data_IF_569393592324
#
_entry.id   IF_569393592324
#
_cell.length_a   1.000
_cell.length_b   1.000
_cell.length_c   1.000
_cell.angle_alpha   90.00
_cell.angle_beta   90.00
_cell.angle_gamma   90.00
#
_symmetry.space_group_name_H-M   'P 1'
#
loop_
_entity.id
_entity.type
_entity.pdbx_description
1 polymer ?
#
# COMPACT_ATOMS: atom_id res chain seq x y z
N UNK A 1 -6.70 10.30 -21.40
CA UNK A 1 -6.98 11.64 -21.91
C UNK A 1 -6.12 12.23 -22.56
N UNK A 2 -6.79 13.54 -23.94
CA UNK A 2 -5.82 14.24 -24.71
C UNK A 2 -4.17 14.22 -23.93
N UNK A 3 -4.40 14.79 -23.31
CA UNK A 3 -3.34 15.43 -22.01
C UNK A 3 -2.09 14.75 -21.79
N UNK A 4 -2.26 13.63 -21.63
CA UNK A 4 -1.28 12.36 -20.73
C UNK A 4 -1.03 12.37 -22.22
N UNK A 5 -1.78 11.74 -23.07
CA UNK A 5 -1.26 10.79 -24.29
C UNK A 5 -0.63 11.69 -24.66
N UNK A 6 -0.07 13.09 -24.72
CA UNK A 6 0.28 13.85 -25.70
C UNK A 6 1.60 13.72 -25.04
N UNK A 7 2.02 13.95 -23.47
CA UNK A 7 2.62 14.33 -22.60
C UNK A 7 3.51 13.11 -22.64
N UNK A 8 2.80 11.80 -22.66
CA UNK A 8 3.58 10.35 -23.10
C UNK A 8 4.50 10.02 -23.84
N UNK A 9 3.96 10.81 -25.25
CA UNK A 9 4.47 10.68 -26.69
C UNK A 9 5.60 11.31 -26.56
N UNK A 10 5.88 12.74 -25.94
CA UNK A 10 6.95 13.60 -26.06
C UNK A 10 7.71 13.24 -24.53
N UNK A 11 7.52 13.04 -23.46
CA UNK A 11 8.26 12.53 -22.38
C UNK A 11 8.35 11.81 -21.69
N UNK A 12 6.89 10.90 -21.08
CA UNK A 12 6.74 9.87 -20.30
C UNK A 12 7.11 8.77 -20.99
N UNK A 13 6.88 8.13 -21.81
CA UNK A 13 7.91 6.42 -22.21
C UNK A 13 9.27 6.94 -22.69
N UNK A 14 9.73 7.43 -22.12
CA UNK A 14 11.37 7.62 -22.14
C UNK A 14 11.71 7.80 -20.15
N UNK A 15 10.51 7.25 -19.66
CA UNK A 15 10.85 7.77 -18.20
C UNK A 15 11.48 5.56 -17.80
N UNK A 16 12.23 5.45 -16.46
CA UNK A 16 12.35 4.33 -16.04
C UNK A 16 10.92 3.44 -16.07
N UNK A 17 10.76 2.57 -16.44
CA UNK A 17 9.87 2.10 -16.25
C UNK A 17 8.52 1.65 -16.92
N UNK A 18 8.45 3.08 -17.90
CA UNK A 18 7.26 3.61 -18.24
C UNK A 18 6.80 2.01 -19.57
N UNK A 19 7.74 2.18 -20.04
CA UNK A 19 7.15 0.10 -21.43
C UNK A 19 6.47 -0.78 -20.11
N UNK A 20 6.93 -1.20 -19.21
CA UNK A 20 6.00 -2.11 -18.48
C UNK A 20 4.24 -1.35 -17.82
N UNK A 21 4.46 0.32 -18.13
CA UNK A 21 3.23 0.99 -17.80
C UNK A 21 2.68 0.76 -19.32
N UNK A 22 3.37 1.05 -20.45
CA UNK A 22 2.54 0.47 -21.81
C UNK A 22 1.92 -1.00 -22.15
N UNK A 23 2.61 -1.88 -21.41
CA UNK A 23 1.81 -3.19 -21.81
C UNK A 23 1.21 -3.23 -20.70
N UNK A 24 1.02 -2.94 -19.14
CA UNK A 24 -0.12 -3.12 -18.92
C UNK A 24 -1.57 -2.28 -19.23
N UNK A 25 -1.14 -1.30 -19.73
CA UNK A 25 -2.56 -0.17 -20.74
C UNK A 25 -2.87 -1.36 -21.93
N UNK A 26 -2.55 -1.90 -22.92
CA UNK A 26 -2.60 -2.74 -23.49
C UNK A 26 -3.37 -3.86 -22.97
N UNK A 27 -2.87 -4.59 -21.99
CA UNK A 27 -3.46 -5.63 -21.51
C UNK A 27 -4.91 -5.11 -20.72
N UNK A 28 -5.08 -4.44 -20.36
CA UNK A 28 -5.97 -3.79 -19.68
C UNK A 28 -6.99 -3.08 -20.77
N UNK A 29 -6.90 -2.68 -21.95
CA UNK A 29 -7.33 -2.74 -22.84
C UNK A 29 -8.06 -4.07 -23.46
N UNK A 30 -7.39 -4.71 -23.33
CA UNK A 30 -8.04 -6.25 -23.80
C UNK A 30 -8.78 -6.83 -23.02
N UNK A 31 -8.36 -6.54 -21.76
CA UNK A 31 -9.62 -6.94 -20.36
C UNK A 31 -11.00 -6.05 -20.44
N UNK A 32 -10.91 -4.70 -21.00
CA UNK A 32 -12.24 -3.96 -20.78
C UNK A 32 -13.22 -4.58 -21.61
N UNK A 33 -12.64 -4.91 -22.99
CA UNK A 33 -13.53 -6.30 -24.26
C UNK A 33 -13.84 -7.09 -24.11
N UNK A 34 -14.02 -7.96 -22.74
CA UNK A 34 -14.30 -8.72 -22.60
C UNK A 34 -15.52 -9.16 -22.17
N UNK A 35 -17.12 -10.06 -22.85
CA UNK A 35 -17.72 -10.12 -22.31
C UNK A 35 -18.28 -9.86 -21.03
N UNK A 36 -17.61 -10.89 -19.81
CA UNK A 36 -17.76 -10.54 -18.84
C UNK A 36 -17.63 -9.30 -18.05
N UNK A 37 -16.72 -8.27 -18.46
CA UNK A 37 -16.29 -6.89 -17.89
C UNK A 37 -17.32 -5.83 -18.88
N UNK A 38 -17.89 -5.68 -19.33
CA UNK A 38 -18.35 -4.59 -20.84
C UNK A 38 -19.56 -4.22 -19.92
N UNK A 39 -20.19 -4.67 -18.77
CA UNK A 39 -20.89 -4.06 -18.01
C UNK A 39 -20.78 -2.98 -16.92
N UNK A 40 -18.99 -3.27 -17.14
CA UNK A 40 -18.79 -2.20 -15.87
C UNK A 40 -17.44 -1.37 -17.58
N UNK A 41 -17.42 -0.96 -18.34
CA UNK A 41 -16.26 -0.62 -18.79
C UNK A 41 -16.66 0.84 -18.99
N UNK A 42 -17.56 1.61 -18.71
CA UNK A 42 -17.79 2.80 -18.19
C UNK A 42 -16.98 3.46 -16.93
N UNK A 43 -17.28 2.79 -15.88
CA UNK A 43 -16.53 2.47 -14.93
C UNK A 43 -14.95 2.87 -14.91
N UNK A 44 -14.48 1.44 -15.43
CA UNK A 44 -13.27 1.08 -15.21
C UNK A 44 -12.48 2.19 -16.13
N UNK A 45 -12.97 2.71 -17.37
CA UNK A 45 -12.67 3.93 -18.18
C UNK A 45 -12.82 5.26 -17.45
N UNK A 46 -13.27 5.30 -16.44
CA UNK A 46 -13.06 6.62 -15.96
C UNK A 46 -12.00 6.66 -15.04
N UNK A 47 -12.17 5.30 -14.12
CA UNK A 47 -11.42 5.40 -12.98
C UNK A 47 -9.21 5.69 -13.66
N UNK A 48 -9.29 4.77 -14.70
CA UNK A 48 -8.05 4.92 -15.55
C UNK A 48 -7.70 6.29 -15.93
N UNK A 49 -8.82 6.94 -16.84
CA UNK A 49 -8.73 8.36 -16.98
C UNK A 49 -7.96 9.31 -15.73
N UNK A 50 -8.64 9.34 -14.85
CA UNK A 50 -8.31 9.98 -12.98
C UNK A 50 -7.29 9.70 -12.96
N UNK A 51 -6.49 8.41 -13.02
CA UNK A 51 -5.39 7.96 -12.54
C UNK A 51 -4.57 8.01 -13.65
N UNK A 52 -4.46 8.43 -14.84
CA UNK A 52 -3.67 8.84 -15.94
C UNK A 52 -3.30 10.84 -15.82
N UNK A 53 -4.46 11.03 -15.25
CA UNK A 53 -4.57 12.51 -15.55
C UNK A 53 -3.96 12.87 -14.44
N UNK A 54 -3.54 12.29 -13.19
CA UNK A 54 -3.39 12.56 -11.92
C UNK A 54 -1.85 12.44 -11.80
N UNK A 55 -1.32 10.86 -12.63
CA UNK A 55 0.02 10.52 -12.87
C UNK A 55 0.75 11.99 -13.93
N UNK A 56 -0.01 12.53 -14.80
CA UNK A 56 0.57 13.55 -15.53
C UNK A 56 1.18 14.95 -14.85
N UNK A 57 0.64 15.18 -13.51
CA UNK A 57 1.25 15.99 -12.53
C UNK A 57 1.63 15.60 -11.61
N UNK A 58 2.43 14.12 -11.28
CA UNK A 58 2.42 13.60 -10.04
C UNK A 58 3.65 12.54 -10.50
N UNK A 59 4.77 13.08 -10.78
CA UNK A 59 6.15 12.42 -11.32
C UNK A 59 6.42 11.11 -10.04
N UNK A 60 5.97 11.32 -8.80
CA UNK A 60 5.97 10.31 -7.19
C UNK A 60 5.08 9.10 -7.90
N UNK A 61 3.63 9.74 -7.85
CA UNK A 61 2.70 9.33 -8.13
C UNK A 61 2.93 7.84 -9.64
N UNK A 62 3.74 8.51 -10.76
CA UNK A 62 4.00 7.88 -12.29
C UNK A 62 5.25 6.65 -11.58
N UNK A 63 5.80 6.87 -11.19
CA UNK A 63 6.93 6.17 -10.75
C UNK A 63 6.63 5.12 -9.93
N UNK A 64 5.57 4.78 -9.01
CA UNK A 64 4.62 4.37 -8.09
C UNK A 64 4.20 3.29 -8.89
N UNK A 65 3.57 4.07 -9.87
CA UNK A 65 2.59 2.89 -10.78
C UNK A 65 2.94 1.69 -11.77
N UNK A 66 4.69 2.64 -12.36
CA UNK A 66 5.48 1.67 -13.23
C UNK A 66 6.03 0.64 -12.19
N UNK A 67 6.41 0.99 -10.94
CA UNK A 67 6.85 -0.15 -10.39
C UNK A 67 5.86 -1.28 -10.12
N UNK A 68 4.39 -0.53 -9.73
CA UNK A 68 3.23 -1.67 -9.90
C UNK A 68 2.56 -2.51 -11.24
N UNK A 69 3.04 -1.65 -12.44
CA UNK A 69 2.63 -2.03 -13.91
C UNK A 69 3.79 -3.51 -13.76
N UNK A 70 5.06 -3.16 -13.33
CA UNK A 70 6.09 -3.90 -13.59
C UNK A 70 5.71 -5.40 -12.73
N UNK A 71 5.10 -5.45 -11.41
CA UNK A 71 5.27 -6.79 -10.94
C UNK A 71 3.82 -7.24 -11.05
N UNK A 72 2.95 -7.13 -12.23
CA UNK A 72 1.74 -7.66 -12.70
C UNK A 72 1.83 -7.88 -14.16
N UNK A 73 2.40 -8.04 -14.82
CA UNK A 73 2.56 -8.41 -16.20
C UNK A 73 2.66 -10.23 -16.38
N UNK A 74 3.08 -10.58 -15.59
CA UNK A 74 2.77 -11.46 -15.50
C UNK A 74 1.52 -12.56 -14.71
N UNK A 75 0.77 -11.26 -14.26
CA UNK A 75 -0.50 -11.99 -13.60
C UNK A 75 -1.60 -12.40 -14.48
N UNK A 76 -2.42 -13.22 -13.97
CA UNK A 76 -3.95 -13.58 -14.27
C UNK A 76 -4.35 -12.00 -14.93
N UNK A 77 -5.87 -12.44 -15.43
CA UNK A 77 -6.92 -11.16 -15.81
C UNK A 77 -7.25 -10.50 -14.22
N UNK A 78 -7.72 -11.17 -13.66
CA UNK A 78 -7.83 -10.44 -11.89
C UNK A 78 -6.30 -9.52 -11.35
N UNK A 79 -5.47 -9.99 -11.90
CA UNK A 79 -4.44 -9.85 -11.50
C UNK A 79 -4.08 -8.15 -11.68
N UNK A 80 -4.07 -8.20 -13.01
CA UNK A 80 -4.60 -6.60 -13.79
C UNK A 80 -5.66 -5.67 -13.46
N UNK A 81 -6.80 -6.31 -12.63
CA UNK A 81 -7.98 -5.33 -12.34
C UNK A 81 -7.56 -4.90 -10.94
N UNK A 82 -6.91 -5.83 -9.71
CA UNK A 82 -6.50 -5.76 -9.16
C UNK A 82 -5.63 -4.27 -8.82
N UNK A 83 -4.32 -4.57 -9.65
CA UNK A 83 -3.09 -3.28 -9.75
C UNK A 83 -3.70 -2.15 -10.05
N UNK A 84 -5.10 -1.87 -10.92
CA UNK A 84 -5.42 -0.32 -11.16
C UNK A 84 -6.23 -0.27 -9.47
N UNK A 85 -6.43 -1.16 -9.22
CA UNK A 85 -6.48 -0.69 -7.22
C UNK A 85 -5.63 -0.09 -6.18
N UNK A 86 -4.77 -1.08 -6.71
CA UNK A 86 -3.62 -0.85 -6.01
C UNK A 86 -3.16 0.68 -6.13
N UNK A 87 -3.07 0.69 -7.61
CA UNK A 87 -2.68 1.98 -8.35
C UNK A 87 -3.26 3.27 -7.74
N UNK A 88 -4.55 3.01 -7.73
CA UNK A 88 -5.84 4.24 -6.90
C UNK A 88 -5.54 4.34 -5.31
N UNK A 89 -4.94 3.38 -4.75
CA UNK A 89 -4.58 3.15 -3.50
C UNK A 89 -3.39 4.04 -3.40
N UNK A 90 -2.36 4.16 -3.98
CA UNK A 90 -1.56 4.94 -4.21
C UNK A 90 -1.75 6.45 -4.58
N UNK A 91 -2.31 7.01 -5.77
CA UNK A 91 -2.87 8.08 -5.73
C UNK A 91 -3.52 8.60 -4.24
N UNK A 92 -4.52 8.11 -3.47
CA UNK A 92 -4.98 8.59 -1.92
C UNK A 92 -3.63 8.58 -1.28
N UNK A 93 -2.71 7.84 -1.19
CA UNK A 93 -0.98 7.70 -0.49
C UNK A 93 -0.46 9.55 -1.09
N UNK A 94 -0.66 9.60 -2.00
CA UNK A 94 0.02 10.48 -2.55
C UNK A 94 -0.48 12.56 -2.09
N UNK A 95 -1.71 12.18 -2.20
CA UNK A 95 -2.54 13.30 -1.66
C UNK A 95 -2.36 13.54 -0.06
N UNK A 96 -2.29 12.45 0.57
CA UNK A 96 -2.13 12.61 1.66
C UNK A 96 -0.10 13.03 1.92
N UNK A 97 0.20 12.95 0.96
CA UNK A 97 1.95 13.00 1.23
C UNK A 97 2.34 14.68 1.01
N UNK A 98 1.30 14.94 -0.03
CA UNK A 98 1.69 16.07 -0.48
C UNK A 98 1.02 16.98 0.10
N UNK A 99 0.27 16.87 1.51
CA UNK A 99 -0.41 17.95 2.51
C UNK A 99 -1.39 18.67 1.81
N UNK A 100 -2.12 18.02 0.79
CA UNK A 100 -3.39 18.58 -0.19
C UNK A 100 -4.72 18.52 0.75
N UNK A 101 -4.74 17.60 2.09
CA UNK A 101 -6.10 17.37 2.74
C UNK A 101 -6.24 17.95 4.47
N UNK A 102 -7.38 18.49 4.42
CA UNK A 102 -7.22 19.18 6.13
C UNK A 102 -7.01 18.07 6.99
N UNK A 103 -6.84 18.07 8.34
CA UNK A 103 -6.14 17.32 9.07
C UNK A 103 -7.40 16.06 9.44
N UNK A 104 -8.60 17.02 9.22
CA UNK A 104 -9.93 15.91 9.66
C UNK A 104 -9.57 14.33 8.21
N UNK A 105 -9.85 15.29 7.01
CA UNK A 105 -9.69 14.12 5.75
C UNK A 105 -8.63 13.29 5.91
N UNK A 106 -7.54 13.62 6.33
CA UNK A 106 -6.06 12.26 6.87
C UNK A 106 -6.47 11.53 7.55
N UNK A 107 -7.14 12.14 8.75
CA UNK A 107 -7.47 10.88 9.65
C UNK A 107 -8.09 9.83 9.21
N UNK A 108 -9.55 10.15 8.09
CA UNK A 108 -10.11 9.16 7.45
C UNK A 108 -9.91 9.02 6.36
N UNK A 109 -8.79 9.08 5.62
CA UNK A 109 -8.04 8.49 4.59
C UNK A 109 -6.81 7.06 5.36
N UNK A 110 -6.37 7.76 6.37
CA UNK A 110 -5.60 7.29 7.08
C UNK A 110 -6.31 5.82 7.74
N UNK A 111 -7.63 5.97 8.15
CA UNK A 111 -8.24 4.88 8.86
C UNK A 111 -8.67 3.58 7.61
N UNK A 112 -9.60 4.36 6.36
CA UNK A 112 -9.37 3.79 5.17
C UNK A 112 -8.56 3.09 4.67
N UNK A 113 -7.46 3.65 4.73
CA UNK A 113 -6.12 2.89 4.42
C UNK A 113 -5.28 1.64 5.51
N UNK A 114 -5.91 1.77 6.44
CA UNK A 114 -5.72 1.05 7.54
C UNK A 114 -6.32 -0.28 7.36
N UNK A 115 -8.12 -0.01 6.83
CA UNK A 115 -8.66 -1.23 6.76
C UNK A 115 -8.24 -1.74 5.01
N UNK A 116 -7.60 -0.83 4.44
CA UNK A 116 -7.29 -1.28 3.06
C UNK A 116 -6.73 -2.59 3.05
N UNK A 117 -5.05 -2.14 4.10
CA UNK A 117 -3.83 -2.80 4.28
C UNK A 117 -4.56 -3.85 4.89
N UNK A 118 -4.86 -3.78 6.02
CA UNK A 118 -5.33 -4.83 7.51
C UNK A 118 -6.13 -6.11 6.49
N UNK A 119 -7.00 -5.76 5.86
CA UNK A 119 -7.94 -6.40 5.26
C UNK A 119 -7.13 -7.64 4.15
N UNK A 120 -5.94 -6.68 3.47
CA UNK A 120 -4.90 -7.31 2.51
C UNK A 120 -4.34 -8.47 3.13
N UNK A 121 -4.06 -8.15 4.26
CA UNK A 121 -2.84 -9.09 5.20
C UNK A 121 -3.88 -10.61 6.16
N UNK A 122 -5.24 -10.10 6.13
CA UNK A 122 -5.90 -10.97 6.64
C UNK A 122 -6.01 -12.33 5.72
N UNK A 123 -6.60 -11.60 4.74
CA UNK A 123 -6.97 -12.40 3.16
C UNK A 123 -5.74 -13.51 3.05
N UNK A 124 -4.44 -12.60 2.99
CA UNK A 124 -3.01 -13.47 2.83
C UNK A 124 -2.90 -14.46 3.87
N UNK A 125 -3.19 -14.25 4.84
CA UNK A 125 -3.04 -14.77 6.00
C UNK A 125 -3.62 -16.15 6.19
N UNK A 126 -5.03 -15.96 5.66
CA UNK A 126 -5.87 -17.22 5.20
C UNK A 126 -5.27 -17.96 4.36
N UNK A 127 -4.83 -17.48 3.09
CA UNK A 127 -4.27 -18.56 2.10
C UNK A 127 -3.38 -18.92 2.49
N UNK A 128 -1.84 -18.36 3.13
CA UNK A 128 -1.11 -19.54 3.41
C UNK A 128 -1.88 -20.50 4.77
N UNK A 129 -2.57 -19.94 5.61
CA UNK A 129 -3.16 -21.36 6.94
C UNK A 129 -3.72 -22.40 5.81
N UNK A 130 -4.47 -21.79 4.64
CA UNK A 130 -4.94 -23.04 3.90
C UNK A 130 -3.93 -23.59 2.95
N UNK A 131 -3.09 -23.18 2.88
CA UNK A 131 -2.08 -23.71 2.00
C UNK A 131 -1.55 -24.73 2.72
N UNK A 132 -1.11 -24.46 3.85
CA UNK A 132 -0.37 -25.03 4.94
C UNK A 132 -1.42 -26.13 5.49
N UNK A 133 -2.58 -26.42 5.38
CA UNK A 133 -3.54 -27.41 6.08
C UNK A 133 -4.01 -28.10 4.78
N UNK A 134 -3.97 -27.98 3.60
CA UNK A 134 -3.91 -28.41 2.36
C UNK A 134 -2.56 -29.46 1.77
N UNK A 135 -1.98 -28.55 2.10
CA UNK A 135 0.03 -29.65 2.47
C UNK A 135 -0.04 -30.77 3.41
N UNK A 136 -0.60 -30.95 4.13
CA UNK A 136 -0.95 -31.51 5.34
C UNK A 136 -2.00 -33.03 4.84
N UNK A 137 -2.80 -32.63 3.65
CA UNK A 137 -3.91 -33.65 3.24
C UNK A 137 -3.39 -34.00 1.77
N UNK A 138 -4.36 -35.23 1.43
CA UNK A 138 -3.68 -35.55 0.10
C UNK A 138 -4.31 -34.97 -1.19
N UNK A 139 -5.18 -33.92 -0.89
CA UNK A 139 -5.96 -33.46 -1.89
C UNK A 139 -5.01 -31.92 -2.69
N UNK A 140 -4.33 -31.88 -3.68
CA UNK A 140 -4.18 -31.00 -4.19
C UNK A 140 -4.99 -30.23 -5.07
N UNK A 141 -5.70 -29.32 -4.69
CA UNK A 141 -6.53 -28.07 -4.75
C UNK A 141 -5.56 -27.01 -5.08
N UNK A 142 -4.95 -26.12 -6.17
CA UNK A 142 -4.91 -25.04 -6.60
C UNK A 142 -5.65 -24.21 -6.26
N UNK A 143 -5.39 -23.41 -4.80
CA UNK A 143 -5.67 -22.63 -4.47
C UNK A 143 -5.06 -20.67 -4.74
N UNK A 144 -5.79 -20.27 -5.42
CA UNK A 144 -5.38 -18.80 -5.89
C UNK A 144 -5.31 -17.70 -4.80
N UNK A 145 -4.07 -17.34 -4.31
CA UNK A 145 -4.00 -16.22 -3.15
C UNK A 145 -4.37 -15.06 -3.70
N UNK A 146 -4.58 -14.85 -4.84
CA UNK A 146 -5.22 -13.72 -5.46
C UNK A 146 -6.97 -13.44 -5.37
N UNK A 147 -7.26 -14.95 -5.89
CA UNK A 147 -8.50 -14.93 -5.89
C UNK A 147 -9.35 -15.20 -3.99
N UNK A 148 -8.67 -15.32 -3.65
CA UNK A 148 -8.94 -15.30 -2.08
C UNK A 148 -8.93 -13.67 -1.70
N UNK A 149 -7.63 -13.02 -2.11
CA UNK A 149 -7.70 -11.54 -1.63
C UNK A 149 -8.68 -10.84 -2.11
N UNK A 150 -8.94 -10.92 -3.59
CA UNK A 150 -10.22 -10.59 -4.19
C UNK A 150 -11.60 -10.88 -3.05
N UNK A 151 -11.87 -12.09 -3.11
CA UNK A 151 -12.79 -12.45 -2.48
C UNK A 151 -13.38 -11.50 -0.69
N UNK A 152 -12.00 -11.24 -0.24
CA UNK A 152 -11.83 -10.53 1.04
C UNK A 152 -12.45 -8.63 1.24
N UNK A 153 -12.44 -8.81 -0.39
CA UNK A 153 -12.72 -7.28 -1.00
C UNK A 153 -14.31 -7.11 -1.50
N UNK A 154 -14.11 -8.03 -2.65
CA UNK A 154 -15.30 -8.58 -3.41
C UNK A 154 -16.52 -8.56 -2.56
N UNK A 155 -16.46 -9.26 -1.61
CA UNK A 155 -17.24 -9.69 -0.62
C UNK A 155 -18.87 -8.69 -0.12
N UNK A 156 -19.79 -8.92 -0.29
CA UNK A 156 -20.79 -8.04 0.52
C UNK A 156 -20.70 -7.83 1.84
N UNK A 157 -20.50 -8.43 2.54
CA UNK A 157 -20.08 -8.96 4.21
C UNK A 157 -19.07 -7.85 4.15
N UNK A 158 -18.11 -7.27 3.27
CA UNK A 158 -17.14 -6.52 3.90
C UNK A 158 -17.70 -4.79 3.69
N UNK A 159 -17.92 -4.82 4.97
CA UNK A 159 -18.78 -3.17 5.09
C UNK A 159 -17.36 -1.97 5.82
N UNK A 160 -16.63 -2.50 5.61
CA UNK A 160 -14.84 -1.58 6.20
C UNK A 160 -14.96 -0.31 5.14
N UNK A 161 -15.48 0.83 5.48
CA UNK A 161 -14.74 2.36 4.64
C UNK A 161 -13.57 1.96 4.17
N UNK A 162 -13.39 2.02 2.73
CA UNK A 162 -12.49 1.77 2.24
C UNK A 162 -11.89 3.06 1.31
N UNK A 163 -10.11 3.09 1.17
CA UNK A 163 -9.87 4.43 0.18
C UNK A 163 -10.58 4.65 -1.27
N UNK A 164 -11.72 3.89 -1.45
CA UNK A 164 -12.53 3.89 -3.06
C UNK A 164 -13.96 3.46 -2.92
N UNK A 165 -14.72 3.79 -3.32
CA UNK A 165 -16.28 3.85 -2.64
C UNK A 165 -16.61 2.23 -3.84
N UNK A 166 -17.56 2.08 -3.07
CA UNK A 166 -18.23 0.69 -2.87
C UNK A 166 -19.31 0.17 -4.94
N UNK A 167 -18.16 0.72 -5.91
CA UNK A 167 -18.84 -0.57 -6.74
C UNK A 167 -17.09 -0.50 -7.61
N UNK A 168 -16.17 -0.16 -7.52
CA UNK A 168 -15.14 -0.83 -7.78
C UNK A 168 -14.43 -1.53 -7.75
N UNK A 169 -15.44 -2.07 -6.07
CA UNK A 169 -14.17 -3.55 -5.86
C UNK A 169 -15.15 -4.71 -5.97
N UNK A 170 -16.00 -4.71 -6.35
CA UNK A 170 -17.22 -5.71 -6.65
C UNK A 170 -17.19 -6.99 -7.74
N UNK A 171 -16.26 -6.74 -9.07
CA UNK A 171 -15.65 -7.37 -9.85
C UNK A 171 -14.71 -8.55 -9.28
N UNK A 172 -14.76 -9.66 -9.12
CA UNK A 172 -14.33 -10.83 -9.38
C UNK A 172 -14.68 -12.18 -10.16
N UNK A 173 -13.89 -12.18 -11.19
CA UNK A 173 -13.96 -13.55 -12.15
C UNK A 173 -14.32 -14.96 -11.59
N UNK A 174 -13.14 -15.17 -11.01
CA UNK A 174 -13.35 -16.65 -10.20
C UNK A 174 -13.56 -16.89 -8.78
N UNK A 175 -14.51 -16.62 -8.94
CA UNK A 175 -15.00 -16.54 -7.11
C UNK A 175 -14.86 -18.16 -6.50
N UNK A 176 -14.92 -18.96 -7.23
CA UNK A 176 -15.05 -20.36 -6.94
C UNK A 176 -13.04 -20.67 -7.12
N UNK A 177 -12.37 -19.96 -7.26
CA UNK A 177 -11.01 -20.21 -6.86
C UNK A 177 -10.24 -20.06 -5.39
N UNK A 178 -11.68 -18.91 -5.28
CA UNK A 178 -10.92 -18.90 -3.48
C UNK A 178 -11.17 -19.71 -2.61
N UNK A 179 -10.51 -19.69 -1.73
CA UNK A 179 -10.12 -20.39 -0.33
C UNK A 179 -10.98 -19.65 1.08
N UNK A 180 -11.82 -18.76 0.68
CA UNK A 180 -12.42 -18.06 1.80
C UNK A 180 -13.99 -17.90 1.65
N UNK A 181 -14.88 -17.84 2.71
CA UNK A 181 -15.99 -18.10 2.78
C UNK A 181 -16.55 -17.04 2.98
N UNK A 182 -17.28 -16.38 3.10
CA UNK A 182 -18.50 -15.54 3.28
C UNK A 182 -18.30 -14.84 4.92
N UNK A 183 -18.35 -15.95 5.88
CA UNK A 183 -17.86 -15.89 7.36
C UNK A 183 -17.14 -15.50 7.57
N UNK A 184 -15.83 -16.07 7.03
CA UNK A 184 -14.06 -15.14 7.21
C UNK A 184 -13.83 -13.59 6.88
N UNK A 185 -14.98 -13.38 6.01
CA UNK A 185 -14.58 -11.89 5.69
C UNK A 185 -15.70 -11.29 6.72
N UNK A 186 -16.76 -11.90 7.18
CA UNK A 186 -17.64 -11.42 8.52
C UNK A 186 -16.56 -11.47 9.47
N UNK A 187 -15.72 -12.47 9.87
CA UNK A 187 -14.70 -12.75 10.99
C UNK A 187 -13.49 -11.46 10.91
N UNK A 188 -13.22 -10.98 9.73
CA UNK A 188 -12.11 -10.19 9.53
C UNK A 188 -12.66 -8.97 9.81
N UNK A 189 -14.10 -8.64 9.48
CA UNK A 189 -14.74 -7.11 9.24
C UNK A 189 -14.41 -6.97 10.87
N UNK A 190 -15.42 -7.88 11.68
CA UNK A 190 -15.47 -8.02 13.58
C UNK A 190 -14.02 -7.66 13.53
N UNK A 191 -12.96 -8.28 13.55
CA UNK A 191 -11.71 -8.30 13.67
C UNK A 191 -10.93 -6.57 13.58
N UNK A 192 -11.05 -6.47 12.57
CA UNK A 192 -10.36 -5.04 12.16
C UNK A 192 -11.42 -4.19 12.77
N UNK A 193 -12.68 -3.71 12.85
CA UNK A 193 -13.32 -2.96 14.04
C UNK A 193 -13.05 -3.00 15.82
N UNK A 194 -12.38 -4.60 15.93
CA UNK A 194 -12.29 -4.59 17.50
C UNK A 194 -10.79 -3.74 17.48
N UNK A 195 -9.85 -4.17 16.49
CA UNK A 195 -8.32 -3.21 16.65
C UNK A 195 -8.69 -1.96 16.37
N UNK A 196 -9.61 -1.39 16.02
CA UNK A 196 -9.58 0.24 15.72
C UNK A 196 -9.95 0.63 17.48
N UNK A 197 -11.50 0.03 17.89
CA UNK A 197 -11.92 0.43 18.90
C UNK A 197 -11.14 0.20 20.13
N UNK A 198 -10.34 -0.74 20.50
CA UNK A 198 -9.78 -1.11 21.16
C UNK A 198 -8.62 -0.49 21.66
N UNK A 199 -8.90 0.90 22.32
CA UNK A 199 -7.62 1.82 23.03
C UNK A 199 -6.55 1.14 23.79
N UNK A 200 -6.72 -0.50 24.29
CA UNK A 200 -5.27 -0.59 25.23
C UNK A 200 -4.19 -1.18 24.42
N UNK A 201 -3.87 -1.00 22.90
CA UNK A 201 -3.00 -1.92 22.02
C UNK A 201 -2.57 -1.07 21.08
N UNK A 202 -3.05 0.23 21.25
CA UNK A 202 -2.91 1.40 19.83
C UNK A 202 -2.20 0.43 18.75
N UNK A 203 -3.59 -0.38 18.18
CA UNK A 203 -3.13 -1.08 16.81
C UNK A 203 -3.08 -0.52 15.74
N UNK A 204 -4.10 0.44 15.43
CA UNK A 204 -3.96 0.94 14.23
C UNK A 204 -2.67 2.09 14.15
N UNK A 205 -2.43 2.53 15.55
CA UNK A 205 -1.43 3.43 15.22
C UNK A 205 0.19 2.74 14.64
N UNK A 206 0.32 1.74 15.55
CA UNK A 206 1.40 0.77 15.54
C UNK A 206 1.58 0.07 14.42
N UNK A 207 0.53 -0.07 13.23
CA UNK A 207 0.62 -0.65 12.24
C UNK A 207 0.44 0.44 11.04
N UNK A 208 -0.10 1.81 10.94
CA UNK A 208 0.08 2.44 10.32
C UNK A 208 1.44 3.28 10.01
N UNK A 209 1.92 3.44 11.76
CA UNK A 209 3.13 4.19 11.91
C UNK A 209 4.11 3.69 11.16
N UNK A 210 4.31 2.34 10.56
CA UNK A 210 5.04 1.37 10.24
C UNK A 210 5.14 1.26 8.48
N UNK A 211 4.09 2.19 7.91
CA UNK A 211 3.79 2.79 6.82
C UNK A 211 4.14 3.09 5.93
N UNK A 212 5.20 3.03 4.97
CA UNK A 212 5.76 3.97 3.95
C UNK A 212 5.22 5.44 3.69
N UNK A 213 4.01 5.24 3.17
CA UNK A 213 2.81 6.28 2.77
C UNK A 213 3.01 7.79 4.17
N UNK A 214 2.81 6.87 5.40
CA UNK A 214 2.34 7.40 6.47
C UNK A 214 3.79 8.16 7.03
N UNK A 215 5.00 7.22 7.12
CA UNK A 215 6.30 7.96 7.40
C UNK A 215 6.50 9.15 6.39
N UNK A 216 6.76 8.83 5.01
CA UNK A 216 6.81 10.11 4.25
C UNK A 216 5.58 11.40 4.67
N UNK A 217 4.29 10.78 4.89
CA UNK A 217 3.55 12.17 5.44
C UNK A 217 3.85 13.09 6.65
N UNK A 218 4.78 12.39 7.67
CA UNK A 218 4.94 12.71 8.96
C UNK A 218 6.56 13.79 8.54
N UNK A 219 7.05 12.81 7.73
CA UNK A 219 8.23 13.60 7.27
C UNK A 219 8.19 14.76 6.90
N UNK A 220 6.76 14.87 5.77
CA UNK A 220 6.64 15.93 5.08
C UNK A 220 5.35 17.07 6.11
N UNK A 221 5.09 16.81 7.21
CA UNK A 221 4.50 17.38 7.83
C UNK A 221 4.98 18.01 8.82
N UNK A 222 6.28 17.31 9.86
CA UNK A 222 6.88 17.40 10.76
C UNK A 222 8.57 17.64 10.61
N UNK A 223 8.79 18.30 9.26
CA UNK A 223 10.38 18.40 9.14
C UNK A 223 10.82 18.82 10.05
N UNK A 224 11.13 20.07 10.86
CA UNK A 224 11.63 20.58 12.08
C UNK A 224 11.81 19.11 13.42
N UNK A 225 10.96 18.58 13.55
CA UNK A 225 10.99 17.81 14.65
C UNK A 225 11.85 16.68 14.34
N UNK A 226 11.81 15.61 12.74
CA UNK A 226 12.40 14.81 12.54
C UNK A 226 13.98 15.50 11.86
N UNK A 227 14.33 16.29 11.59
CA UNK A 227 15.59 17.01 11.63
C UNK A 227 16.05 17.28 12.64
N UNK A 228 15.77 17.48 14.12
CA UNK A 228 16.05 17.68 14.92
C UNK A 228 16.36 16.00 16.15
N UNK A 229 15.70 15.36 15.66
CA UNK A 229 15.53 14.22 16.19
C UNK A 229 16.79 12.96 15.61
N UNK A 230 17.07 13.54 14.05
CA UNK A 230 17.87 12.85 13.52
C UNK A 230 19.57 13.26 13.32
N UNK A 231 19.26 14.43 13.87
CA UNK A 231 20.54 14.87 14.59
C UNK A 231 21.49 15.00 16.01
N UNK A 232 20.96 14.29 16.08
CA UNK A 232 21.02 13.55 17.74
C UNK A 232 22.11 12.58 17.57
N UNK A 233 21.62 11.44 16.24
CA UNK A 233 22.36 10.20 15.94
C UNK A 233 23.29 11.12 14.99
N UNK A 234 23.50 11.75 13.99
CA UNK A 234 24.02 12.26 13.41
C UNK A 234 25.50 12.57 14.02
N UNK A 235 25.27 13.42 15.56
CA UNK A 235 26.56 14.00 15.87
C UNK A 235 26.94 12.37 16.67
N UNK A 236 26.69 11.01 17.08
CA UNK A 236 27.08 10.05 17.51
C UNK A 236 28.15 9.77 16.31
N UNK A 237 27.12 9.35 15.26
CA UNK A 237 28.59 8.56 13.96
C UNK A 237 28.94 9.82 13.91
N UNK A 238 29.32 11.02 13.86
CA UNK A 238 30.50 12.07 13.72
C UNK A 238 31.52 11.45 14.60
N UNK A 239 31.09 11.49 16.18
CA UNK A 239 32.00 11.43 17.56
C UNK A 239 32.86 9.99 17.17
N UNK A 240 32.18 8.64 16.39
CA UNK A 240 32.49 7.70 16.41
C UNK A 240 33.43 7.47 15.40
N UNK A 241 33.33 8.35 13.96
CA UNK A 241 34.23 8.96 13.13
C UNK A 241 35.56 8.89 13.29
N UNK A 242 35.92 10.11 14.11
CA UNK A 242 36.83 10.97 14.85
C UNK A 242 37.59 10.06 15.81
N UNK A 243 37.26 8.97 16.54
CA UNK A 243 37.35 7.46 17.61
C UNK A 243 38.28 6.58 16.11
N UNK A 244 37.39 6.50 14.55
CA UNK A 244 38.27 5.77 13.80
C UNK A 244 39.86 5.37 14.02
N UNK A 245 40.34 6.02 14.22
CA UNK A 245 41.93 5.52 14.04
C UNK A 245 42.51 4.98 15.51
N UNK A 246 41.38 5.47 16.55
CA UNK A 246 42.06 5.17 17.73
C UNK A 246 41.54 3.16 18.42
N UNK A 247 40.46 3.04 17.27
CA UNK A 247 39.56 1.73 18.57
C UNK A 247 39.93 1.09 17.08
N UNK A 248 39.83 -0.36 17.32
CA UNK A 248 39.83 -1.26 16.38
C UNK A 248 38.15 -1.36 15.19
N UNK A 249 38.87 -1.55 13.90
CA UNK A 249 37.95 -1.38 13.23
C UNK A 249 35.97 -2.95 13.43
N UNK A 250 36.84 -3.96 14.02
CA UNK A 250 35.42 -4.38 14.69
C UNK A 250 34.99 -3.54 15.70
N UNK A 251 35.17 -2.98 16.53
CA UNK A 251 34.27 -2.05 17.35
C UNK A 251 34.10 -1.02 17.06
N UNK A 252 34.10 -0.25 15.67
CA UNK A 252 33.78 0.99 15.22
C UNK A 252 32.55 -0.10 14.63
N UNK A 253 32.63 -1.30 14.06
CA UNK A 253 31.22 -1.67 13.45
C UNK A 253 30.57 -1.87 14.39
N UNK A 254 30.87 -2.43 15.46
CA UNK A 254 29.60 -2.38 16.59
C UNK A 254 28.58 -1.63 16.66
N UNK A 255 29.88 -0.41 17.01
CA UNK A 255 29.07 0.67 17.80
C UNK A 255 28.42 1.11 16.15
N UNK A 256 28.34 1.44 15.08
CA UNK A 256 27.84 1.94 14.42
C UNK A 256 26.49 1.50 13.96
N UNK A 257 26.59 0.30 14.08
CA UNK A 257 25.57 -0.88 14.23
C UNK A 257 24.74 -0.35 14.86
N UNK A 258 25.25 -0.57 16.54
CA UNK A 258 24.06 0.28 17.42
C UNK A 258 23.56 1.41 17.39
N UNK A 259 24.66 2.27 16.80
CA UNK A 259 23.60 3.84 16.82
C UNK A 259 22.71 3.47 15.78
N UNK A 260 22.94 2.78 14.46
CA UNK A 260 21.70 2.76 13.66
C UNK A 260 20.43 2.15 13.40
N UNK A 261 20.78 1.00 14.54
CA UNK A 261 19.86 0.28 15.35
C UNK A 261 19.23 0.76 16.50
N UNK A 262 19.53 2.21 16.90
CA UNK A 262 19.15 2.90 17.98
C UNK A 262 18.43 3.61 17.14
N UNK A 263 18.60 4.56 16.28
CA UNK A 263 18.43 5.44 15.39
C UNK A 263 16.91 5.17 14.96
N UNK A 264 16.89 3.41 14.38
CA UNK A 264 15.84 2.74 13.81
C UNK A 264 14.47 2.70 14.45
N UNK A 265 14.80 2.34 15.62
CA UNK A 265 14.15 2.13 16.83
C UNK A 265 13.34 3.37 17.64
N UNK A 266 14.34 4.72 17.62
CA UNK A 266 13.87 6.08 17.93
C UNK A 266 13.10 6.28 17.10
N UNK A 267 13.35 6.26 16.00
CA UNK A 267 12.53 6.93 14.66
C UNK A 267 11.29 6.21 14.70
N UNK A 268 11.15 4.58 15.03
CA UNK A 268 9.40 3.95 15.39
C UNK A 268 8.84 4.48 16.38
N UNK A 269 9.57 5.22 17.47
CA UNK A 269 9.12 5.72 18.60
C UNK A 269 8.22 6.99 18.34
N UNK A 270 9.15 7.68 17.81
CA UNK A 270 8.78 9.46 17.36
C UNK A 270 7.55 9.40 16.17
N UNK A 271 7.64 8.04 15.32
CA UNK A 271 6.42 8.07 14.35
C UNK A 271 4.69 7.81 14.92
N UNK A 272 5.46 6.61 15.59
CA UNK A 272 4.17 6.12 16.98
C UNK A 272 3.38 7.73 17.48
N UNK A 273 4.85 8.51 18.03
CA UNK A 273 4.01 9.28 18.75
C UNK A 273 3.32 10.54 18.21
N UNK A 274 4.13 10.59 16.73
CA UNK A 274 3.58 11.79 16.07
C UNK A 274 2.07 11.39 15.39
N UNK A 275 1.75 10.54 14.98
CA UNK A 275 0.50 9.39 14.50
C UNK A 275 -0.45 9.36 15.84
N UNK A 276 -0.11 9.22 17.19
CA UNK A 276 -1.25 9.32 17.96
C UNK A 276 -1.45 10.70 18.61
N UNK A 277 -0.80 11.99 18.41
CA UNK A 277 -1.60 13.59 17.97
C UNK A 277 -1.89 13.46 17.24
N UNK A 278 -2.01 13.13 15.77
CA UNK A 278 -3.08 13.01 14.87
C UNK A 278 -4.34 12.62 15.16
N UNK A 279 -4.39 11.13 15.84
CA UNK A 279 -5.51 10.54 16.18
C UNK A 279 -6.14 11.25 17.31
N UNK A 280 -5.66 12.07 18.67
CA UNK A 280 -6.12 12.25 19.88
C UNK A 280 -6.71 14.09 19.24
N UNK A 281 -6.17 14.84 18.24
CA UNK A 281 -7.01 16.03 17.97
C UNK A 281 -7.87 15.64 17.14
#
# INVERSE_FOLDING_TARGET
SPEFAAQWKETFRHESGAGYMEMWVARYEEILQQPQVVNYYETFTERIGILLDTMATNSSLRIRCYEKAQSVIATCYDGILFSLFEMEIKQVEERIIALQLSDEEVRQEMERTFNFYRLQEIALLHSEKYAYEQATTTETTEADTLETVLFFYASPENTLEMPLDGERLHYMRYPELSTATHDDVKQAVRKIQHEKEDFRDDFLINFISDKEFWINYLESRYPDIIAEHTHIFMEQMEELEEKKDTIREYEYLIQANTIAEEKKDSEQRLYRQLTKNIVAD
#
